data_IF_152483978601
#
_entry.id   IF_152483978601
#
_cell.length_a   1.000
_cell.length_b   1.000
_cell.length_c   1.000
_cell.angle_alpha   90.00
_cell.angle_beta   90.00
_cell.angle_gamma   90.00
#
_symmetry.space_group_name_H-M   'P 1'
#
loop_
_entity.id
_entity.type
_entity.pdbx_description
1 polymer ?
#
# COMPACT_ATOMS: atom_id res chain seq x y z
N UNK A 1 -47.03 37.86 38.94
CA UNK A 1 -48.69 37.96 38.41
C UNK A 1 -48.58 38.34 37.28
N UNK A 2 -49.84 38.09 36.44
CA UNK A 2 -49.88 37.36 35.19
C UNK A 2 -49.10 36.32 34.67
N UNK A 3 -49.87 34.61 34.76
CA UNK A 3 -51.50 34.24 33.81
C UNK A 3 -51.02 34.09 32.64
N UNK A 4 -50.74 33.05 32.33
CA UNK A 4 -51.74 32.14 31.15
C UNK A 4 -51.87 32.32 29.57
N UNK A 5 -51.50 31.64 28.91
CA UNK A 5 -52.33 30.55 28.24
C UNK A 5 -51.41 28.90 27.91
N UNK A 6 -51.84 28.12 27.77
CA UNK A 6 -51.53 26.82 26.90
C UNK A 6 -53.10 26.49 26.11
N UNK A 7 -52.83 26.00 24.95
CA UNK A 7 -53.21 25.26 24.23
C UNK A 7 -53.01 23.85 23.43
N UNK A 8 -53.11 22.96 24.40
CA UNK A 8 -53.21 21.10 23.91
C UNK A 8 -54.47 21.00 22.64
N UNK A 9 -54.20 21.15 21.37
CA UNK A 9 -55.15 20.01 20.46
C UNK A 9 -54.72 18.38 20.63
N UNK A 10 -55.43 17.77 21.65
CA UNK A 10 -55.49 16.08 20.51
C UNK A 10 -56.94 16.11 19.46
N UNK A 11 -55.72 15.66 18.69
CA UNK A 11 -56.91 14.86 17.84
C UNK A 11 -56.29 13.39 17.07
N UNK A 12 -57.57 12.66 16.95
CA UNK A 12 -57.30 10.97 16.99
C UNK A 12 -57.11 10.66 15.72
N UNK A 13 -56.30 9.54 15.92
CA UNK A 13 -56.08 8.78 14.86
C UNK A 13 -57.55 8.43 14.06
N UNK A 14 -57.11 8.12 12.67
CA UNK A 14 -58.14 7.27 11.74
C UNK A 14 -57.02 6.57 10.95
N UNK A 15 -57.30 5.31 10.88
CA UNK A 15 -56.46 3.95 10.49
C UNK A 15 -57.34 4.25 8.88
N UNK A 16 -56.59 4.63 7.54
CA UNK A 16 -57.21 4.03 6.42
C UNK A 16 -55.77 3.32 5.61
N UNK A 17 -56.20 2.06 5.55
CA UNK A 17 -55.42 0.81 4.95
C UNK A 17 -55.07 1.22 3.52
N UNK A 18 -53.79 0.45 3.00
CA UNK A 18 -53.02 0.28 2.30
C UNK A 18 -53.80 0.68 0.67
N UNK A 19 -53.11 0.95 -0.27
CA UNK A 19 -52.91 0.66 -1.71
C UNK A 19 -51.48 1.20 -2.36
N UNK A 20 -50.88 0.16 -3.35
CA UNK A 20 -49.60 0.15 -3.45
C UNK A 20 -49.30 1.12 -4.07
N UNK A 21 -48.18 2.24 -3.78
CA UNK A 21 -47.16 2.64 -4.18
C UNK A 21 -45.91 2.30 -4.45
N UNK A 22 -45.46 1.98 -6.38
CA UNK A 22 -44.64 1.22 -6.75
C UNK A 22 -43.47 2.41 -6.47
N UNK A 23 -42.90 2.22 -5.21
CA UNK A 23 -41.25 3.10 -4.90
C UNK A 23 -40.23 2.56 -5.46
N UNK A 24 -40.03 3.04 -6.41
CA UNK A 24 -39.11 2.96 -7.60
C UNK A 24 -37.83 2.64 -6.20
N UNK A 25 -37.28 2.08 -5.83
CA UNK A 25 -36.24 1.78 -4.90
C UNK A 25 -35.09 2.67 -5.64
N UNK A 26 -34.43 3.45 -5.03
CA UNK A 26 -32.98 4.23 -5.40
C UNK A 26 -32.33 2.96 -6.80
N UNK A 27 -31.97 3.57 -6.91
CA UNK A 27 -30.51 2.44 -8.21
C UNK A 27 -29.61 2.07 -7.33
N UNK A 28 -29.70 1.07 -6.57
CA UNK A 28 -28.77 0.24 -5.86
C UNK A 28 -27.13 0.94 -6.16
N UNK A 29 -26.57 1.69 -5.38
CA UNK A 29 -25.63 2.76 -5.77
C UNK A 29 -24.54 1.35 -6.65
N UNK A 30 -23.64 2.46 -7.63
CA UNK A 30 -22.45 1.54 -8.51
C UNK A 30 -22.00 0.89 -7.22
N UNK A 31 -21.62 -0.35 -7.21
CA UNK A 31 -20.19 -0.50 -6.49
C UNK A 31 -19.31 -0.62 -6.37
N UNK A 32 -18.84 0.50 -5.31
CA UNK A 32 -18.06 1.26 -5.13
C UNK A 32 -16.97 0.37 -5.12
N UNK A 33 -15.60 1.19 -5.76
CA UNK A 33 -14.30 0.33 -5.04
C UNK A 33 -13.89 0.71 -4.19
N UNK A 34 -13.90 1.46 -3.17
CA UNK A 34 -13.84 1.73 -2.32
C UNK A 34 -13.93 0.01 -1.17
N UNK A 35 -13.20 -0.24 -0.38
CA UNK A 35 -12.67 -1.26 0.15
C UNK A 35 -12.62 -2.82 -0.16
N UNK A 36 -12.14 -2.72 -1.19
CA UNK A 36 -11.71 -4.05 -2.12
C UNK A 36 -10.24 -4.06 -1.83
N UNK A 37 -9.84 -5.06 -1.13
CA UNK A 37 -8.54 -5.34 -0.64
C UNK A 37 -8.12 -6.75 -0.72
N UNK A 38 -7.08 -7.16 -0.93
CA UNK A 38 -6.36 -8.06 -1.38
C UNK A 38 -6.25 -9.03 -0.17
N UNK A 39 -6.79 -10.37 -0.14
CA UNK A 39 -6.36 -10.93 0.96
C UNK A 39 -5.91 -12.20 0.64
N UNK A 40 -5.35 -13.00 -0.40
CA UNK A 40 -4.04 -13.84 -0.73
C UNK A 40 -3.20 -13.22 -2.45
N UNK A 41 -2.17 -14.22 -2.39
CA UNK A 41 -1.54 -14.17 -3.77
C UNK A 41 -0.99 -15.29 -3.49
N UNK A 42 -1.19 -15.67 -4.95
CA UNK A 42 -0.61 -17.53 -4.94
C UNK A 42 0.62 -16.76 -6.11
N UNK A 43 1.95 -17.24 -5.83
CA UNK A 43 2.45 -17.42 -6.96
C UNK A 43 3.48 -18.72 -7.38
N UNK A 44 3.81 -18.44 -8.62
CA UNK A 44 4.23 -19.47 -9.24
C UNK A 44 5.80 -19.14 -9.92
N UNK A 45 6.80 -18.78 -9.87
CA UNK A 45 7.91 -18.83 -9.77
C UNK A 45 8.44 -19.55 -10.93
N UNK A 46 9.11 -18.88 -11.68
CA UNK A 46 9.86 -19.43 -13.24
C UNK A 46 10.51 -20.60 -13.03
N UNK A 47 11.36 -21.19 -12.33
CA UNK A 47 11.57 -22.78 -11.64
C UNK A 47 10.19 -23.44 -11.74
N UNK A 48 9.50 -23.03 -11.33
CA UNK A 48 8.00 -24.06 -10.69
C UNK A 48 7.64 -23.68 -9.77
N UNK A 49 8.13 -23.23 -8.45
CA UNK A 49 7.75 -23.72 -7.17
C UNK A 49 7.52 -21.80 -7.37
N UNK A 50 6.14 -22.69 -6.09
CA UNK A 50 4.96 -22.29 -5.47
C UNK A 50 5.03 -21.21 -4.19
N UNK A 51 4.55 -20.22 -3.97
CA UNK A 51 4.41 -19.95 -2.52
C UNK A 51 3.28 -19.05 -2.84
N UNK A 52 2.27 -19.38 -1.32
CA UNK A 52 0.84 -18.14 -0.88
C UNK A 52 1.68 -16.87 0.28
N UNK A 53 1.42 -16.00 -0.14
CA UNK A 53 0.93 -14.69 0.79
C UNK A 53 -0.15 -14.51 1.22
N UNK A 54 -0.36 -14.65 2.48
CA UNK A 54 -1.65 -14.13 3.35
C UNK A 54 -1.66 -12.86 3.85
N UNK A 55 -2.61 -11.66 3.53
CA UNK A 55 -2.48 -10.91 4.01
C UNK A 55 -3.85 -10.42 5.40
N UNK A 56 -3.40 -9.76 6.09
CA UNK A 56 -3.93 -9.50 7.43
C UNK A 56 -4.75 -8.13 7.61
N UNK A 57 -5.67 -7.99 8.01
CA UNK A 57 -6.13 -5.98 8.28
C UNK A 57 -6.98 -5.90 9.19
N UNK A 58 -7.23 -4.72 9.86
CA UNK A 58 -8.01 -4.25 10.46
C UNK A 58 -8.96 -3.04 10.06
N UNK A 59 -9.44 -3.45 9.75
CA UNK A 59 -10.25 -2.61 8.09
C UNK A 59 -10.14 -2.45 7.06
N UNK A 60 -9.30 -1.09 7.32
CA UNK A 60 -8.54 -1.05 5.84
C UNK A 60 -6.73 -1.16 6.07
N UNK A 61 -6.31 -1.06 7.24
CA UNK A 61 -5.13 -0.99 7.67
C UNK A 61 -4.25 -2.43 7.52
N UNK A 62 -3.71 -2.04 6.56
CA UNK A 62 -2.37 -3.47 6.31
C UNK A 62 -1.79 -3.72 7.77
N UNK A 63 -2.05 -4.99 8.17
CA UNK A 63 -1.25 -5.60 9.73
C UNK A 63 -0.09 -6.36 9.54
N UNK A 64 -0.35 -7.26 8.87
CA UNK A 64 0.61 -8.54 8.74
C UNK A 64 0.63 -9.35 6.70
N UNK A 65 1.76 -9.50 6.61
CA UNK A 65 1.97 -10.43 5.52
C UNK A 65 2.63 -11.50 5.65
N UNK A 66 1.85 -13.07 5.67
CA UNK A 66 2.50 -14.25 6.11
C UNK A 66 2.55 -15.15 4.79
N UNK A 67 3.59 -15.82 4.19
CA UNK A 67 4.21 -16.67 3.71
C UNK A 67 3.93 -18.07 4.27
N UNK A 68 3.98 -18.68 3.58
CA UNK A 68 3.41 -20.36 3.40
C UNK A 68 4.84 -21.10 3.82
N UNK A 69 6.02 -20.43 3.45
CA UNK A 69 7.20 -20.77 4.08
C UNK A 69 8.08 -20.55 5.23
N UNK A 70 6.42 -19.81 5.98
CA UNK A 70 6.98 -19.34 7.26
C UNK A 70 7.44 -17.84 7.59
N UNK A 71 8.15 -17.09 6.45
CA UNK A 71 8.14 -16.14 6.39
C UNK A 71 7.06 -15.32 6.62
N UNK A 72 7.43 -13.61 7.51
CA UNK A 72 6.66 -12.91 7.81
C UNK A 72 6.79 -11.27 7.75
N UNK A 73 6.11 -9.98 7.58
CA UNK A 73 5.96 -8.61 7.56
C UNK A 73 4.93 -8.70 8.93
N UNK A 74 5.24 -7.96 9.90
CA UNK A 74 4.67 -7.62 10.64
C UNK A 74 4.89 -6.12 10.61
N UNK A 75 3.27 -5.09 10.84
CA UNK A 75 2.98 -3.96 10.12
C UNK A 75 2.23 -3.03 11.74
N UNK A 76 3.09 -2.07 12.58
CA UNK A 76 3.05 -1.99 13.98
C UNK A 76 2.44 -0.64 13.87
N UNK A 77 0.88 -0.49 14.30
CA UNK A 77 0.79 1.20 14.57
C UNK A 77 0.45 1.89 15.90
N UNK A 78 0.47 2.84 16.39
CA UNK A 78 0.40 3.41 17.45
C UNK A 78 -0.35 4.69 17.08
N UNK A 79 -2.01 4.72 17.72
CA UNK A 79 -2.94 6.34 17.29
C UNK A 79 -2.32 6.12 16.27
N UNK A 80 -2.89 4.83 15.19
CA UNK A 80 -2.98 4.82 13.99
C UNK A 80 -1.57 5.21 12.94
N UNK A 81 -0.64 5.73 13.37
CA UNK A 81 0.33 5.81 12.82
C UNK A 81 1.40 4.73 12.37
N UNK A 82 1.86 4.44 11.43
CA UNK A 82 3.23 3.14 11.59
C UNK A 82 4.11 3.85 11.79
N UNK A 83 4.52 2.87 13.08
CA UNK A 83 5.37 2.77 14.23
C UNK A 83 6.40 1.83 13.58
N UNK A 84 6.43 0.82 12.99
CA UNK A 84 7.21 -0.50 12.31
C UNK A 84 6.66 -0.65 11.60
N UNK A 85 8.04 -1.42 10.45
CA UNK A 85 7.86 -2.24 9.90
C UNK A 85 8.83 -3.58 10.19
N UNK A 86 8.65 -5.08 10.64
CA UNK A 86 9.54 -5.92 10.68
C UNK A 86 9.03 -7.11 10.16
N UNK A 87 10.32 -7.72 9.99
CA UNK A 87 10.33 -8.94 8.80
C UNK A 87 11.17 -9.78 9.86
N UNK A 88 10.72 -11.25 9.29
CA UNK A 88 10.95 -12.20 10.35
C UNK A 88 11.16 -13.54 9.98
N UNK A 89 12.33 -14.01 9.69
CA UNK A 89 12.49 -15.49 9.05
C UNK A 89 12.16 -16.34 9.69
N UNK A 90 11.17 -17.37 9.95
CA UNK A 90 10.64 -18.01 10.23
C UNK A 90 10.22 -17.29 12.17
N UNK A 91 10.44 -17.80 13.24
CA UNK A 91 10.27 -17.14 14.29
C UNK A 91 11.34 -16.34 14.98
N UNK A 92 12.29 -16.01 14.09
CA UNK A 92 13.41 -14.95 14.37
C UNK A 92 12.95 -13.81 13.83
N UNK A 93 13.17 -12.89 14.33
CA UNK A 93 13.16 -11.64 13.66
C UNK A 93 14.58 -11.42 13.12
N UNK A 94 14.28 -10.65 11.44
CA UNK A 94 15.77 -10.32 10.74
C UNK A 94 16.29 -9.17 10.74
N UNK A 95 15.17 -8.31 10.28
CA UNK A 95 15.05 -6.66 10.26
C UNK A 95 13.69 -6.36 10.90
N UNK A 96 14.61 -5.81 11.50
CA UNK A 96 13.44 -4.53 12.36
C UNK A 96 13.56 -3.04 12.41
N UNK A 97 12.26 -2.42 11.43
CA UNK A 97 12.37 -1.13 11.59
C UNK A 97 11.69 -0.27 12.01
N UNK A 98 11.57 1.19 12.33
CA UNK A 98 11.26 1.92 13.03
C UNK A 98 11.21 3.50 12.52
N UNK A 99 9.87 4.36 12.72
CA UNK A 99 9.76 5.54 12.49
C UNK A 99 9.88 6.52 13.03
N UNK A 100 9.81 7.72 12.77
CA UNK A 100 9.53 9.16 13.60
C UNK A 100 8.98 9.81 12.58
N UNK A 101 8.62 10.99 13.29
CA UNK A 101 7.51 11.70 12.31
C UNK A 101 7.76 13.57 12.31
N UNK A 102 8.27 14.09 11.37
CA UNK A 102 8.18 15.35 11.31
C UNK A 102 6.41 16.19 11.87
N UNK A 103 6.38 17.53 11.98
CA UNK A 103 5.53 18.34 12.53
C UNK A 103 4.21 18.19 11.77
N UNK A 104 4.41 17.87 10.04
CA UNK A 104 3.45 17.56 9.35
C UNK A 104 3.04 16.53 9.49
N UNK A 105 3.67 15.21 9.65
CA UNK A 105 3.14 13.77 9.95
C UNK A 105 3.85 13.19 8.79
N UNK A 106 5.02 13.73 8.37
CA UNK A 106 5.45 12.78 7.43
C UNK A 106 6.52 11.69 7.96
N UNK A 107 6.86 10.66 7.38
CA UNK A 107 8.51 10.14 8.00
C UNK A 107 9.29 10.88 8.14
N UNK A 108 10.15 11.20 9.01
CA UNK A 108 11.12 12.02 9.34
C UNK A 108 12.80 11.09 9.43
N UNK A 109 12.66 10.32 9.87
CA UNK A 109 13.82 9.41 10.06
C UNK A 109 12.89 7.76 10.16
N UNK A 110 13.87 7.16 9.38
CA UNK A 110 14.13 5.49 9.22
C UNK A 110 15.76 4.57 10.02
N UNK A 111 14.95 4.14 10.71
CA UNK A 111 16.05 3.31 11.59
C UNK A 111 15.72 1.44 11.61
N UNK A 112 17.13 0.85 10.57
CA UNK A 112 16.66 -0.46 10.11
C UNK A 112 17.74 -1.29 11.05
N UNK A 113 17.00 -2.04 12.12
CA UNK A 113 18.33 -3.02 12.32
C UNK A 113 18.13 -4.04 11.85
N UNK A 114 19.20 -4.33 10.98
CA UNK A 114 19.83 -5.65 10.29
C UNK A 114 20.60 -6.34 11.45
N UNK A 115 19.25 -7.88 12.05
CA UNK A 115 19.88 -8.49 13.09
C UNK A 115 21.30 -8.81 12.41
N UNK A 116 22.41 -9.09 13.38
CA UNK A 116 23.55 -9.82 13.51
C UNK A 116 24.33 -8.77 12.58
N UNK A 117 24.27 -7.55 11.77
CA UNK A 117 25.05 -6.63 11.18
C UNK A 117 25.17 -5.39 11.83
N UNK A 118 23.53 -4.80 12.45
CA UNK A 118 23.72 -3.26 13.11
C UNK A 118 22.50 -2.59 12.72
N UNK A 119 22.66 -1.54 13.20
CA UNK A 119 21.31 -0.44 13.15
C UNK A 119 22.20 0.79 11.99
N UNK A 120 21.37 1.10 10.81
CA UNK A 120 21.17 1.89 10.11
C UNK A 120 19.96 2.96 10.29
N UNK A 121 20.72 4.13 10.12
CA UNK A 121 19.49 5.74 10.37
C UNK A 121 19.55 6.53 9.10
N UNK A 122 18.63 6.86 8.87
CA UNK A 122 18.35 7.81 7.44
C UNK A 122 17.28 8.73 8.08
N UNK A 123 17.56 9.81 7.41
CA UNK A 123 16.60 10.90 7.38
C UNK A 123 16.71 11.37 6.07
N UNK A 124 15.08 11.12 6.15
CA UNK A 124 14.61 12.06 5.01
C UNK A 124 14.03 13.10 5.03
N UNK A 125 13.59 14.02 3.84
CA UNK A 125 13.24 15.02 3.05
C UNK A 125 13.18 15.05 2.18
N UNK A 126 11.93 16.25 2.21
CA UNK A 126 10.46 16.60 1.21
C UNK A 126 10.87 17.88 0.77
N UNK A 127 10.69 18.04 -0.65
CA UNK A 127 10.11 19.08 -1.63
C UNK A 127 8.78 19.80 -1.02
N UNK A 128 8.21 20.65 -1.84
CA UNK A 128 7.35 21.62 -1.58
C UNK A 128 6.15 20.72 -1.96
N UNK A 129 5.77 19.95 -2.60
CA UNK A 129 4.85 19.40 -3.17
C UNK A 129 5.05 18.13 -2.95
N UNK A 130 5.75 17.33 -1.86
CA UNK A 130 5.98 16.03 -1.80
C UNK A 130 5.89 14.66 -2.47
N UNK A 131 6.23 15.37 -3.71
CA UNK A 131 6.32 14.76 -4.81
C UNK A 131 8.12 14.15 -5.34
N UNK A 132 9.02 14.40 -4.34
CA UNK A 132 10.82 14.16 -4.46
C UNK A 132 11.20 14.24 -2.65
N UNK A 133 11.43 13.14 -2.75
CA UNK A 133 11.48 12.61 -1.31
C UNK A 133 13.35 12.57 -1.24
N UNK A 134 14.11 12.54 -0.57
CA UNK A 134 16.04 12.28 -0.21
C UNK A 134 16.06 11.75 1.17
N UNK A 135 16.39 10.76 0.50
CA UNK A 135 16.92 9.88 2.58
C UNK A 135 18.46 9.99 2.26
N UNK A 136 19.18 10.30 3.24
CA UNK A 136 20.07 10.68 3.82
C UNK A 136 20.84 9.92 4.87
N UNK A 137 21.95 9.05 4.79
CA UNK A 137 22.37 7.82 6.29
C UNK A 137 22.85 9.07 6.96
N UNK A 138 22.48 8.94 7.77
CA UNK A 138 23.02 9.72 9.32
C UNK A 138 24.46 9.49 9.69
N UNK A 139 25.46 8.31 9.49
CA UNK A 139 26.52 8.12 10.07
C UNK A 139 27.51 8.56 8.78
N UNK A 140 27.02 8.48 7.17
CA UNK A 140 27.43 8.95 6.02
C UNK A 140 26.91 9.92 5.26
N UNK A 141 26.47 11.25 5.97
CA UNK A 141 25.89 12.56 5.70
C UNK A 141 26.44 12.98 4.09
N UNK A 142 27.64 12.59 3.66
CA UNK A 142 27.96 12.93 2.46
C UNK A 142 28.20 12.37 1.63
N UNK A 143 27.83 11.00 1.78
CA UNK A 143 27.37 9.83 0.46
C UNK A 143 25.81 10.87 -0.42
N UNK A 144 26.11 10.20 -1.71
CA UNK A 144 24.65 10.64 -2.83
C UNK A 144 23.48 10.48 -1.59
N UNK A 145 22.65 11.31 -1.63
CA UNK A 145 21.23 10.61 -1.15
C UNK A 145 20.33 9.68 -2.10
N UNK A 146 19.71 8.85 -1.49
CA UNK A 146 18.63 8.07 -2.22
C UNK A 146 17.40 9.41 -2.82
N UNK A 147 16.73 9.14 -3.84
CA UNK A 147 15.93 10.05 -4.29
C UNK A 147 14.49 9.34 -4.69
N UNK A 148 13.67 9.02 -4.17
CA UNK A 148 11.96 8.57 -4.67
C UNK A 148 11.31 10.01 -5.34
N UNK A 149 10.89 9.27 -6.54
CA UNK A 149 9.99 10.36 -7.27
C UNK A 149 8.78 9.95 -7.54
N UNK A 150 7.32 10.89 -6.83
CA UNK A 150 6.45 10.06 -7.52
C UNK A 150 5.88 11.43 -8.38
N UNK A 151 4.43 10.82 -8.74
CA UNK A 151 3.53 11.57 -9.70
C UNK A 151 2.27 11.19 -10.01
N UNK A 152 1.31 11.92 -9.43
CA UNK A 152 -0.16 11.38 -9.06
C UNK A 152 -0.36 10.43 -8.45
N UNK A 153 0.45 9.88 -7.16
CA UNK A 153 0.21 8.97 -5.89
C UNK A 153 1.04 7.93 -6.69
N UNK A 154 1.61 7.56 -7.85
CA UNK A 154 2.59 6.64 -7.89
C UNK A 154 4.04 6.83 -8.15
N UNK A 155 4.66 6.23 -7.63
CA UNK A 155 6.42 5.82 -8.11
C UNK A 155 6.40 6.01 -9.27
N UNK A 156 7.57 7.12 -9.97
CA UNK A 156 7.63 7.52 -11.59
C UNK A 156 9.10 6.72 -11.40
N UNK A 157 10.11 6.96 -10.58
CA UNK A 157 11.54 6.67 -10.67
C UNK A 157 12.27 6.45 -8.85
N UNK A 158 13.30 5.86 -8.82
CA UNK A 158 13.79 5.84 -7.94
C UNK A 158 15.65 6.34 -8.22
N UNK A 159 16.05 7.10 -6.82
CA UNK A 159 17.76 6.40 -7.48
C UNK A 159 18.29 6.21 -6.43
N UNK A 160 19.30 5.06 -6.34
CA UNK A 160 19.72 4.87 -4.79
C UNK A 160 21.41 5.83 -5.23
N UNK A 161 21.49 6.77 -5.43
CA UNK A 161 22.45 7.85 -5.38
C UNK A 161 23.28 7.85 -6.60
N UNK A 162 24.84 7.05 -6.56
CA UNK A 162 25.18 6.50 -7.85
C UNK A 162 25.29 5.43 -8.34
N UNK A 163 24.42 4.21 -8.10
CA UNK A 163 24.08 3.01 -8.11
C UNK A 163 22.80 2.50 -9.13
N UNK A 164 21.85 2.84 -8.55
CA UNK A 164 21.01 2.67 -9.93
C UNK A 164 20.14 3.45 -9.89
N UNK A 165 19.36 3.99 -11.45
CA UNK A 165 18.67 4.61 -11.31
C UNK A 165 17.19 3.87 -12.20
N UNK A 166 16.09 3.53 -11.40
CA UNK A 166 15.13 2.93 -11.69
C UNK A 166 13.72 3.92 -12.55
N UNK A 167 13.29 3.70 -13.28
CA UNK A 167 12.02 4.10 -13.71
C UNK A 167 10.96 3.10 -13.91
N UNK A 168 9.94 3.88 -13.25
CA UNK A 168 8.68 3.08 -13.70
C UNK A 168 7.49 3.52 -14.54
N UNK A 169 7.14 3.00 -15.55
CA UNK A 169 5.65 3.17 -15.93
C UNK A 169 4.02 2.72 -15.61
N UNK A 170 3.04 3.24 -15.68
CA UNK A 170 2.09 2.34 -15.32
C UNK A 170 0.43 2.23 -16.33
N UNK A 171 -0.02 1.55 -15.88
CA UNK A 171 -1.38 1.45 -16.83
C UNK A 171 -2.19 2.81 -15.88
N UNK A 172 -3.89 2.47 -16.15
CA UNK A 172 -4.76 3.65 -16.02
C UNK A 172 -5.44 2.79 -14.81
N UNK A 173 -4.95 1.27 -14.69
CA UNK A 173 -5.93 0.47 -13.37
C UNK A 173 -5.33 0.49 -12.09
N UNK A 174 -6.63 -0.45 -11.01
CA UNK A 174 -6.38 -0.52 -9.64
C UNK A 174 -4.68 -1.12 -9.25
N UNK A 175 -4.03 -0.32 -8.14
CA UNK A 175 -2.85 -1.34 -8.01
C UNK A 175 -3.79 -1.98 -6.51
N UNK A 176 -2.62 -2.99 -6.47
CA UNK A 176 -3.38 -4.41 -5.52
C UNK A 176 -3.93 -3.58 -4.12
N UNK A 177 -3.01 -2.62 -3.53
CA UNK A 177 -2.41 -2.21 -1.97
C UNK A 177 -3.63 -0.69 -2.47
N UNK A 178 -4.15 -0.23 -3.38
CA UNK A 178 -4.53 1.05 -3.80
C UNK A 178 -5.41 2.10 -2.33
N UNK A 179 -6.08 0.77 -1.75
CA UNK A 179 -7.16 1.29 -0.99
C UNK A 179 -6.95 0.93 0.76
N UNK A 180 -5.72 0.67 0.88
CA UNK A 180 -4.84 0.46 2.28
C UNK A 180 -4.65 1.87 3.01
N UNK A 181 -4.96 2.28 4.41
CA UNK A 181 -4.98 2.95 4.71
C UNK A 181 -3.03 3.32 4.99
N UNK A 182 -2.74 4.83 5.64
CA UNK A 182 -1.30 4.96 5.17
C UNK A 182 -0.68 4.29 4.01
N UNK A 183 -0.72 4.12 3.17
CA UNK A 183 -0.36 3.52 1.55
C UNK A 183 0.72 4.99 0.94
N UNK A 184 0.25 6.20 1.11
CA UNK A 184 1.13 7.62 1.03
C UNK A 184 2.10 7.54 1.54
N UNK A 185 2.52 7.20 2.90
CA UNK A 185 3.13 7.07 3.68
C UNK A 185 4.20 5.72 3.50
N UNK A 186 3.78 4.61 3.29
CA UNK A 186 4.16 3.31 2.95
C UNK A 186 4.96 3.40 1.57
N UNK A 187 4.83 4.29 0.73
CA UNK A 187 4.86 4.73 -0.80
C UNK A 187 6.72 5.49 -0.64
N UNK A 188 6.54 6.41 0.46
CA UNK A 188 7.66 6.96 0.91
C UNK A 188 8.85 6.54 2.02
N UNK A 189 8.59 4.93 1.88
CA UNK A 189 9.70 4.59 2.70
C UNK A 189 10.36 3.10 1.66
N UNK A 190 11.19 4.16 1.00
CA UNK A 190 12.09 2.77 0.68
C UNK A 190 13.35 2.05 1.77
N UNK A 191 13.12 1.09 1.31
CA UNK A 191 13.90 0.29 2.68
C UNK A 191 13.87 -0.99 2.69
N UNK A 192 14.72 -1.75 3.72
CA UNK A 192 14.88 -3.24 3.38
C UNK A 192 13.75 -3.95 3.72
N UNK A 193 12.84 -3.34 4.63
CA UNK A 193 11.70 -4.06 4.58
C UNK A 193 9.99 -3.66 3.91
N UNK A 194 10.54 -2.80 3.54
CA UNK A 194 9.45 -2.09 2.35
C UNK A 194 9.77 -2.17 1.10
N UNK A 195 9.43 -2.74 0.34
CA UNK A 195 9.03 -2.62 -1.13
C UNK A 195 7.79 -1.42 -1.86
N UNK A 196 7.96 -0.19 -1.41
CA UNK A 196 7.85 0.93 -1.38
C UNK A 196 6.75 1.18 -3.30
N UNK A 197 7.00 0.58 -3.85
CA UNK A 197 6.61 0.47 -5.41
C UNK A 197 5.76 -0.57 -5.56
N UNK A 198 5.11 -1.20 -4.22
CA UNK A 198 4.00 -2.30 -4.17
C UNK A 198 2.52 -1.08 -3.89
N UNK A 199 2.85 0.11 -2.98
CA UNK A 199 2.22 1.12 -3.09
C UNK A 199 1.15 1.72 -3.72
N UNK A 200 1.59 1.77 -4.83
CA UNK A 200 1.56 2.57 -5.95
C UNK A 200 -0.42 2.68 -6.14
N UNK A 201 -0.65 3.74 -6.60
CA UNK A 201 -2.30 3.79 -7.18
C UNK A 201 -2.69 3.02 -8.03
N UNK A 202 -1.57 2.58 -9.29
CA UNK A 202 -1.74 2.08 -10.43
C UNK A 202 -0.91 0.97 -10.53
N UNK A 203 -0.62 -0.29 -11.37
CA UNK A 203 -0.01 -1.10 -11.71
C UNK A 203 0.76 -0.76 -12.67
N UNK A 204 2.40 -1.34 -12.32
CA UNK A 204 3.40 -1.23 -12.64
C UNK A 204 3.60 -1.98 -14.07
N UNK A 205 3.44 -0.97 -15.30
CA UNK A 205 3.65 -1.80 -16.33
C UNK A 205 5.14 -1.83 -16.87
N UNK A 206 5.87 -1.45 -16.65
CA UNK A 206 7.50 -1.58 -16.95
C UNK A 206 8.23 -1.16 -15.82
N UNK A 207 9.46 -1.61 -15.06
CA UNK A 207 10.25 -1.27 -14.44
C UNK A 207 11.62 -1.48 -15.09
N UNK A 208 12.47 -0.28 -14.86
CA UNK A 208 13.20 -0.49 -15.59
C UNK A 208 14.96 0.58 -15.08
N UNK A 209 15.66 -0.65 -14.27
CA UNK A 209 16.76 -0.36 -13.45
C UNK A 209 18.43 -0.04 -14.40
N UNK A 210 18.28 1.59 -14.76
CA UNK A 210 19.76 1.47 -15.64
C UNK A 210 21.08 1.55 -14.10
N UNK A 211 21.81 0.23 -14.66
CA UNK A 211 23.15 0.15 -13.67
C UNK A 211 24.33 0.33 -14.92
N UNK A 212 25.96 0.24 -14.33
CA UNK A 212 26.88 0.21 -15.54
C UNK A 212 27.14 -1.50 -15.46
N UNK A 213 26.97 -2.47 -14.62
CA UNK A 213 27.27 -3.50 -14.96
C UNK A 213 25.64 -4.61 -14.82
N UNK A 214 24.95 -3.95 -14.28
CA UNK A 214 24.02 -4.90 -14.29
C UNK A 214 22.20 -3.90 -14.24
N UNK A 215 21.98 -3.66 -15.32
CA UNK A 215 20.68 -3.19 -15.76
C UNK A 215 20.01 -4.01 -16.19
N UNK A 216 18.70 -4.00 -15.83
CA UNK A 216 17.62 -4.87 -15.47
C UNK A 216 16.13 -4.35 -16.23
N UNK A 217 15.54 -5.00 -16.82
CA UNK A 217 14.12 -4.69 -16.88
C UNK A 217 13.11 -5.80 -16.97
N UNK A 218 12.01 -5.87 -15.74
CA UNK A 218 11.28 -6.12 -15.71
C UNK A 218 9.90 -4.96 -16.51
N UNK A 219 8.85 -6.16 -16.97
CA UNK A 219 7.53 -5.86 -17.82
C UNK A 219 6.67 -6.73 -17.13
N UNK A 220 5.31 -6.39 -16.90
CA UNK A 220 4.22 -6.54 -16.48
C UNK A 220 3.37 -6.89 -17.21
N UNK A 221 2.21 -7.70 -17.70
CA UNK A 221 1.14 -8.17 -17.87
C UNK A 221 0.07 -8.12 -17.23
N UNK A 222 -1.02 -7.77 -17.49
CA UNK A 222 -2.06 -8.04 -16.26
C UNK A 222 -4.06 -8.64 -16.65
N UNK A 223 -4.37 -9.52 -16.20
CA UNK A 223 -5.73 -9.52 -16.08
C UNK A 223 -6.24 -8.86 -14.89
N UNK A 224 -7.17 -8.49 -15.04
CA UNK A 224 -8.32 -7.72 -14.33
C UNK A 224 -9.69 -8.26 -13.73
N UNK A 225 -10.24 -8.02 -12.77
CA UNK A 225 -11.15 -8.30 -11.82
C UNK A 225 -12.20 -7.28 -12.90
N UNK A 226 -13.48 -7.54 -12.38
CA UNK A 226 -14.70 -6.14 -13.12
C UNK A 226 -14.55 -5.10 -12.10
N UNK A 227 -13.41 -4.82 -11.09
CA UNK A 227 -13.08 -3.38 -10.17
C UNK A 227 -11.64 -2.87 -10.50
N UNK A 228 -11.43 -3.53 -11.73
CA UNK A 228 -10.28 -3.05 -12.73
C UNK A 228 -8.96 -2.95 -11.33
N UNK A 229 -9.08 -4.23 -10.54
CA UNK A 229 -7.66 -4.59 -9.52
C UNK A 229 -7.48 -5.79 -10.61
N UNK A 230 -5.93 -6.66 -10.45
CA UNK A 230 -5.13 -7.28 -11.11
C UNK A 230 -5.73 -8.52 -10.45
N UNK A 231 -6.63 -9.76 -11.11
CA UNK A 231 -6.48 -10.72 -10.94
C UNK A 231 -5.34 -11.90 -11.08
N UNK A 232 -4.68 -11.86 -12.01
CA UNK A 232 -3.32 -12.39 -12.71
C UNK A 232 -2.37 -10.98 -12.97
N UNK A 233 -1.20 -10.69 -12.60
CA UNK A 233 0.29 -10.52 -12.75
C UNK A 233 0.59 -11.98 -13.52
N UNK A 234 1.68 -11.18 -14.69
CA UNK A 234 2.52 -11.92 -15.16
C UNK A 234 3.74 -11.09 -15.51
N UNK A 235 4.98 -11.60 -14.67
CA UNK A 235 6.03 -10.22 -14.47
C UNK A 235 7.26 -11.59 -15.44
N UNK A 236 8.14 -10.59 -16.62
CA UNK A 236 9.01 -10.99 -17.17
C UNK A 236 9.99 -10.35 -16.50
N UNK A 237 10.87 -10.95 -15.84
CA UNK A 237 11.95 -10.47 -15.74
C UNK A 237 13.56 -10.75 -16.67
N UNK A 238 13.81 -10.48 -17.35
CA UNK A 238 15.07 -10.79 -18.02
C UNK A 238 14.59 -12.40 -18.69
N UNK A 239 13.89 -12.43 -18.96
CA UNK A 239 12.68 -14.16 -19.54
C UNK A 239 12.64 -14.70 -18.40
N UNK A 240 13.04 -15.08 -17.11
CA UNK A 240 12.69 -15.37 -16.35
C UNK A 240 10.70 -15.24 -15.65
N UNK A 241 9.79 -15.93 -15.88
CA UNK A 241 8.53 -15.37 -16.01
C UNK A 241 8.15 -15.80 -14.67
N UNK A 242 7.89 -15.24 -13.96
CA UNK A 242 6.65 -15.18 -12.54
C UNK A 242 5.47 -15.14 -12.62
N UNK A 243 4.47 -15.84 -11.91
CA UNK A 243 2.67 -15.34 -12.43
C UNK A 243 2.13 -15.58 -10.67
N UNK A 244 1.83 -14.18 -10.56
CA UNK A 244 1.07 -13.75 -9.42
C UNK A 244 -0.57 -13.64 -8.98
N UNK A 245 -1.31 -14.46 -9.08
CA UNK A 245 -2.66 -14.88 -9.33
C UNK A 245 -3.20 -14.38 -7.72
N UNK A 246 -3.79 -13.10 -7.32
CA UNK A 246 -4.80 -12.47 -6.15
C UNK A 246 -5.61 -12.34 -6.06
N UNK A 247 -6.43 -13.10 -4.74
CA UNK A 247 -7.85 -13.08 -4.33
C UNK A 247 -8.59 -12.05 -3.43
N UNK A 248 -9.37 -11.42 -3.61
CA UNK A 248 -9.90 -10.13 -2.98
C UNK A 248 -10.83 -10.75 -1.78
N UNK A 249 -11.31 -9.44 -1.30
CA UNK A 249 -12.31 -9.89 0.16
C UNK A 249 -13.62 -9.76 -0.30
N UNK A 250 -14.05 -9.46 -1.48
CA UNK A 250 -15.11 -9.53 -2.76
C UNK A 250 -15.33 -10.39 -3.27
N UNK A 251 -14.52 -11.56 -3.67
CA UNK A 251 -14.77 -12.86 -4.47
C UNK A 251 -15.64 -13.50 -4.07
#
# INVERSE_FOLDING_TARGET
MKKLLFTLAIGLATLTSCESDLVSAPPSDSSSNDGILPTKVDIVYSDGETETITYTYDGMTLLKEESTDGYYTDYVYEDSKLTQINWYNAPNPAILESYTYDAQGRVATVSTNLVDFGVYNYNLSYNSDNSVITSIHVENPTSLPDVTILSNGNMIGDNDGDNYVTTFTHDTKNAPFKNINNRELLLTIDSENCYSYLFNLNNILTDITQHLTDPSNITNTYTYTDFDYPRIITEDYDGDISTYTYTYNND
#
